data_IF_791687648648
#
_entry.id   IF_791687648648
#
_cell.length_a   1.000
_cell.length_b   1.000
_cell.length_c   1.000
_cell.angle_alpha   90.00
_cell.angle_beta   90.00
_cell.angle_gamma   90.00
#
_symmetry.space_group_name_H-M   'P 1'
#
loop_
_entity.id
_entity.type
_entity.pdbx_description
1 polymer ?
#
# COMPACT_ATOMS: atom_id res chain seq x y z
N UNK A 1 3.20 -38.43 -88.22
CA UNK A 1 3.21 -37.83 -86.74
C UNK A 1 2.74 -36.29 -86.82
N UNK A 2 1.61 -35.31 -86.19
CA UNK A 2 2.05 -34.45 -86.68
C UNK A 2 2.73 -33.57 -85.00
N UNK A 3 3.44 -32.62 -85.64
CA UNK A 3 4.10 -32.26 -83.95
C UNK A 3 3.39 -31.02 -83.96
N UNK A 4 3.22 -31.65 -82.46
CA UNK A 4 2.32 -31.23 -81.06
C UNK A 4 2.61 -29.40 -80.98
N UNK A 5 3.54 -29.13 -81.43
CA UNK A 5 4.49 -27.86 -80.72
C UNK A 5 4.80 -26.60 -81.87
N UNK A 6 3.78 -26.71 -82.70
CA UNK A 6 4.23 -25.93 -84.21
C UNK A 6 3.85 -24.25 -83.74
N UNK A 7 4.31 -23.70 -82.50
CA UNK A 7 4.26 -22.40 -82.00
C UNK A 7 5.60 -21.91 -81.32
N UNK A 8 6.52 -22.73 -81.06
CA UNK A 8 7.46 -21.85 -80.28
C UNK A 8 8.89 -22.24 -81.30
N UNK A 9 8.67 -20.56 -81.37
CA UNK A 9 9.65 -19.76 -81.91
C UNK A 9 10.96 -19.47 -81.34
N UNK A 10 12.05 -19.82 -81.84
CA UNK A 10 13.49 -19.64 -81.30
C UNK A 10 14.08 -17.98 -80.86
N UNK A 11 12.85 -17.32 -79.91
CA UNK A 11 12.84 -16.08 -79.39
C UNK A 11 12.71 -16.58 -77.77
N UNK A 12 13.97 -15.36 -77.19
CA UNK A 12 13.94 -15.01 -75.56
C UNK A 12 12.68 -14.59 -75.27
N UNK A 13 11.50 -14.91 -75.78
CA UNK A 13 10.25 -14.49 -75.24
C UNK A 13 9.04 -15.72 -75.14
N UNK A 14 9.60 -17.04 -74.54
CA UNK A 14 8.77 -18.09 -74.57
C UNK A 14 7.90 -17.91 -73.44
N UNK A 15 7.54 -16.76 -72.79
CA UNK A 15 7.27 -16.78 -71.52
C UNK A 15 5.34 -15.99 -71.74
N UNK A 16 5.06 -15.45 -72.90
CA UNK A 16 3.84 -14.71 -73.19
C UNK A 16 2.91 -15.56 -73.59
N UNK A 17 2.76 -16.68 -73.59
CA UNK A 17 1.83 -17.37 -73.66
C UNK A 17 1.24 -18.12 -72.30
N UNK A 18 0.34 -17.91 -71.76
CA UNK A 18 -0.83 -18.82 -70.48
C UNK A 18 -0.45 -19.76 -69.95
N UNK A 19 -1.05 -20.36 -71.31
CA UNK A 19 -0.54 -22.25 -71.26
C UNK A 19 1.13 -22.78 -70.56
N UNK A 20 1.84 -21.86 -71.47
CA UNK A 20 3.32 -22.33 -71.26
C UNK A 20 3.75 -22.00 -70.04
N UNK A 21 2.99 -21.20 -69.42
CA UNK A 21 3.35 -21.20 -67.61
C UNK A 21 2.40 -21.88 -66.99
N UNK A 22 1.71 -22.50 -66.93
CA UNK A 22 1.09 -23.35 -66.13
C UNK A 22 1.27 -24.69 -66.60
N UNK A 23 1.96 -25.40 -67.48
CA UNK A 23 2.72 -26.40 -67.55
C UNK A 23 4.31 -26.14 -66.64
N UNK A 24 4.60 -25.12 -66.79
CA UNK A 24 5.88 -24.60 -65.97
C UNK A 24 5.81 -25.11 -64.45
N UNK A 25 4.54 -23.77 -63.89
CA UNK A 25 4.22 -24.44 -62.20
C UNK A 25 3.83 -25.45 -62.57
N UNK A 26 3.12 -26.90 -62.86
CA UNK A 26 2.80 -28.01 -63.04
C UNK A 26 3.86 -28.82 -62.99
N UNK A 27 5.29 -28.42 -63.26
CA UNK A 27 6.96 -29.21 -63.15
C UNK A 27 6.68 -29.65 -64.62
N UNK A 28 5.93 -29.95 -65.32
CA UNK A 28 5.62 -30.68 -66.56
C UNK A 28 6.52 -30.14 -67.82
N UNK A 29 7.05 -29.20 -67.99
CA UNK A 29 7.59 -28.10 -68.77
C UNK A 29 8.98 -27.69 -68.10
N UNK A 30 9.86 -28.31 -68.39
CA UNK A 30 11.37 -27.64 -67.27
C UNK A 30 12.54 -26.52 -68.59
N UNK A 31 12.18 -25.47 -68.51
CA UNK A 31 12.81 -24.16 -69.12
C UNK A 31 13.87 -24.77 -69.91
N UNK A 32 14.88 -25.01 -68.68
CA UNK A 32 16.69 -25.32 -69.41
C UNK A 32 16.31 -26.92 -70.14
N UNK A 33 15.55 -27.92 -69.92
CA UNK A 33 15.66 -29.11 -70.75
C UNK A 33 15.14 -28.75 -72.00
N UNK A 34 13.86 -27.79 -71.97
CA UNK A 34 13.68 -26.98 -73.55
C UNK A 34 14.49 -26.46 -74.10
N UNK A 35 15.17 -25.58 -73.58
CA UNK A 35 16.16 -24.63 -74.11
C UNK A 35 17.74 -25.98 -74.79
N UNK A 36 17.45 -26.50 -74.22
CA UNK A 36 18.64 -27.31 -74.36
C UNK A 36 18.64 -28.89 -75.88
N UNK A 37 16.90 -29.17 -76.05
CA UNK A 37 16.76 -30.02 -76.76
C UNK A 37 16.44 -29.47 -77.97
N UNK A 38 16.54 -27.97 -78.10
CA UNK A 38 16.72 -27.09 -79.11
C UNK A 38 17.76 -26.21 -79.78
N UNK A 39 18.96 -26.66 -78.77
CA UNK A 39 20.21 -25.44 -78.84
C UNK A 39 21.48 -26.56 -78.55
N UNK A 40 21.55 -28.02 -78.56
CA UNK A 40 22.20 -29.16 -78.40
C UNK A 40 22.21 -29.92 -79.05
N UNK A 41 23.11 -30.39 -79.72
CA UNK A 41 23.61 -31.66 -80.41
C UNK A 41 22.91 -32.85 -79.81
N UNK A 42 22.11 -34.08 -80.60
CA UNK A 42 21.32 -35.34 -79.59
C UNK A 42 22.80 -35.94 -78.67
N UNK A 43 23.58 -35.96 -79.40
CA UNK A 43 25.20 -36.67 -78.68
C UNK A 43 24.96 -36.10 -76.99
N UNK A 44 25.22 -34.37 -77.00
CA UNK A 44 25.42 -33.64 -75.68
C UNK A 44 23.94 -34.01 -75.06
N UNK A 45 22.92 -34.38 -75.45
CA UNK A 45 21.54 -34.06 -74.39
C UNK A 45 21.75 -35.65 -73.98
N UNK A 46 22.14 -37.01 -74.94
CA UNK A 46 22.50 -38.04 -74.09
C UNK A 46 23.11 -38.18 -72.97
N UNK A 47 24.20 -37.44 -73.51
CA UNK A 47 25.31 -37.83 -72.18
C UNK A 47 25.07 -36.86 -70.94
N UNK A 48 24.19 -35.72 -71.49
CA UNK A 48 23.53 -35.14 -69.91
C UNK A 48 22.69 -35.93 -69.17
N UNK A 49 21.54 -36.34 -70.66
CA UNK A 49 20.12 -37.78 -69.63
C UNK A 49 21.18 -38.96 -69.03
N UNK A 50 21.94 -39.28 -69.35
CA UNK A 50 22.89 -40.17 -68.95
C UNK A 50 23.77 -39.72 -67.40
N UNK A 51 24.11 -38.52 -67.46
CA UNK A 51 24.81 -37.79 -66.17
C UNK A 51 24.17 -37.95 -65.23
N UNK A 52 22.43 -37.58 -65.46
CA UNK A 52 21.31 -36.82 -64.32
C UNK A 52 20.64 -38.15 -64.22
N UNK A 53 20.72 -39.51 -64.90
CA UNK A 53 20.63 -40.85 -64.57
C UNK A 53 21.10 -41.95 -63.74
N UNK A 54 23.00 -41.12 -63.59
CA UNK A 54 23.83 -41.89 -63.21
C UNK A 54 24.09 -40.85 -61.70
N UNK A 55 23.39 -39.71 -61.49
CA UNK A 55 23.37 -39.14 -59.86
C UNK A 55 22.15 -39.30 -59.45
N UNK A 56 20.97 -39.59 -60.31
CA UNK A 56 19.81 -39.89 -59.54
C UNK A 56 19.82 -41.46 -59.21
N UNK A 57 20.61 -42.58 -59.28
CA UNK A 57 21.12 -43.33 -58.47
C UNK A 57 21.64 -43.33 -57.20
N UNK A 58 23.05 -42.53 -56.85
CA UNK A 58 23.52 -42.34 -55.98
C UNK A 58 22.62 -41.00 -54.57
N UNK A 59 21.71 -40.37 -55.19
CA UNK A 59 20.65 -39.76 -54.50
C UNK A 59 19.98 -40.48 -53.94
N UNK A 60 19.34 -41.39 -54.72
CA UNK A 60 18.04 -42.02 -54.14
C UNK A 60 18.84 -43.54 -52.92
N UNK A 61 20.19 -43.66 -53.44
CA UNK A 61 20.94 -44.23 -52.59
C UNK A 61 21.61 -43.55 -51.39
N UNK A 62 21.79 -42.42 -51.25
CA UNK A 62 21.68 -41.60 -50.10
C UNK A 62 20.36 -41.51 -48.97
N UNK A 63 19.32 -41.06 -50.16
CA UNK A 63 18.27 -40.77 -49.23
C UNK A 63 17.81 -42.30 -48.69
N UNK A 64 17.91 -43.06 -49.42
CA UNK A 64 17.80 -45.13 -48.53
C UNK A 64 18.20 -45.16 -47.51
N UNK A 65 19.57 -44.59 -47.57
CA UNK A 65 21.17 -44.93 -46.43
C UNK A 65 20.78 -44.06 -45.46
N UNK A 66 19.89 -42.83 -45.83
CA UNK A 66 20.01 -42.05 -44.10
C UNK A 66 18.28 -42.58 -43.55
N UNK A 67 17.11 -43.25 -44.76
CA UNK A 67 16.37 -43.57 -44.16
C UNK A 67 16.47 -45.31 -43.52
N UNK A 68 17.56 -45.47 -43.30
CA UNK A 68 17.80 -46.86 -42.96
C UNK A 68 18.63 -46.85 -41.98
N UNK A 69 19.85 -45.63 -42.40
CA UNK A 69 20.82 -45.45 -41.55
C UNK A 69 19.72 -44.85 -39.83
N UNK A 70 18.74 -43.66 -40.56
CA UNK A 70 17.82 -43.67 -39.49
C UNK A 70 16.74 -44.27 -38.81
N UNK A 71 17.59 -45.26 -38.17
CA UNK A 71 17.02 -46.83 -38.11
C UNK A 71 15.71 -46.51 -37.48
N UNK A 72 14.43 -47.82 -37.26
CA UNK A 72 12.95 -47.22 -36.79
C UNK A 72 12.96 -47.47 -35.49
N UNK A 73 14.26 -48.09 -34.82
CA UNK A 73 14.38 -46.93 -33.02
C UNK A 73 14.40 -45.71 -32.84
N UNK A 74 15.12 -45.09 -33.81
CA UNK A 74 15.59 -43.90 -33.35
C UNK A 74 14.29 -43.24 -33.44
N UNK A 75 14.09 -43.43 -34.65
CA UNK A 75 12.17 -42.68 -35.35
C UNK A 75 11.83 -42.83 -34.25
N UNK A 76 11.04 -44.51 -33.26
CA UNK A 76 10.52 -44.56 -32.27
C UNK A 76 10.36 -44.15 -30.69
N UNK A 77 12.03 -43.74 -30.35
CA UNK A 77 11.97 -43.21 -29.51
C UNK A 77 12.33 -41.13 -29.87
N UNK A 78 12.06 -41.10 -30.66
CA UNK A 78 11.79 -39.29 -30.95
C UNK A 78 10.41 -38.99 -30.91
N UNK A 79 9.39 -40.05 -31.25
CA UNK A 79 7.76 -40.64 -31.61
C UNK A 79 7.70 -40.19 -29.76
N UNK A 80 7.98 -40.84 -29.32
CA UNK A 80 8.21 -41.28 -27.69
C UNK A 80 8.04 -40.53 -26.98
N UNK A 81 9.21 -39.35 -27.24
CA UNK A 81 9.81 -38.23 -26.91
C UNK A 81 8.70 -37.12 -27.01
N UNK A 82 8.08 -37.27 -28.33
CA UNK A 82 7.64 -36.12 -28.41
C UNK A 82 5.67 -36.31 -28.23
N UNK A 83 5.77 -37.56 -28.07
CA UNK A 83 4.94 -37.82 -27.24
C UNK A 83 4.18 -37.86 -25.10
N UNK A 84 5.95 -37.87 -24.70
CA UNK A 84 5.96 -37.27 -23.75
C UNK A 84 5.95 -35.65 -23.43
N UNK A 85 6.46 -34.73 -24.44
CA UNK A 85 6.82 -33.08 -24.60
C UNK A 85 5.34 -33.14 -24.30
N UNK A 86 4.69 -33.51 -25.14
CA UNK A 86 3.18 -33.66 -25.86
C UNK A 86 2.44 -33.02 -24.32
N UNK A 87 2.44 -34.71 -23.55
CA UNK A 87 1.73 -34.33 -22.19
C UNK A 87 2.14 -33.64 -20.96
N UNK A 88 3.38 -33.15 -21.10
CA UNK A 88 3.92 -32.34 -20.03
C UNK A 88 3.52 -30.39 -20.57
N UNK A 89 3.39 -30.15 -22.02
CA UNK A 89 2.85 -29.55 -22.15
C UNK A 89 1.64 -29.10 -22.16
N UNK A 90 0.47 -29.87 -22.02
CA UNK A 90 -0.95 -30.37 -21.68
C UNK A 90 -0.96 -30.13 -20.03
N UNK A 91 0.05 -30.59 -19.05
CA UNK A 91 -0.07 -30.40 -17.80
C UNK A 91 0.07 -28.83 -17.55
N UNK A 92 1.62 -28.42 -17.73
CA UNK A 92 2.01 -27.18 -17.72
C UNK A 92 0.58 -26.20 -18.07
N UNK A 93 0.16 -26.11 -19.09
CA UNK A 93 -0.65 -25.43 -19.15
C UNK A 93 -2.00 -25.28 -18.30
N UNK A 94 -2.43 -26.40 -17.87
CA UNK A 94 -3.53 -26.62 -17.07
C UNK A 94 -2.87 -25.47 -15.76
N UNK A 95 -1.84 -25.85 -14.96
CA UNK A 95 -1.03 -25.66 -13.98
C UNK A 95 -1.14 -24.15 -13.84
N UNK A 96 -0.51 -23.23 -15.47
CA UNK A 96 -0.72 -22.10 -15.79
C UNK A 96 -2.43 -21.28 -15.68
N UNK A 97 -3.04 -22.40 -15.77
CA UNK A 97 -4.43 -21.75 -16.30
C UNK A 97 -5.09 -21.91 -14.72
N UNK A 98 -4.61 -22.63 -14.02
CA UNK A 98 -4.88 -22.67 -12.20
C UNK A 98 -4.35 -21.96 -11.91
N UNK A 99 -2.77 -21.69 -11.67
CA UNK A 99 -2.16 -20.35 -11.68
C UNK A 99 -2.85 -18.39 -11.74
N UNK A 100 -3.35 -18.64 -12.85
CA UNK A 100 -4.06 -17.59 -13.26
C UNK A 100 -5.50 -17.06 -12.51
N UNK A 101 -6.07 -18.47 -12.22
CA UNK A 101 -7.17 -18.43 -11.60
C UNK A 101 -6.37 -17.71 -10.14
N UNK A 102 -5.67 -18.32 -9.28
CA UNK A 102 -5.03 -17.87 -8.15
C UNK A 102 -4.90 -16.46 -8.21
N UNK A 103 -4.26 -16.12 -8.85
CA UNK A 103 -3.79 -14.72 -9.29
C UNK A 103 -4.71 -13.73 -9.13
N UNK A 104 -5.88 -14.14 -10.17
CA UNK A 104 -7.04 -13.25 -9.88
C UNK A 104 -8.06 -13.06 -8.83
N UNK A 105 -7.63 -13.99 -7.83
CA UNK A 105 -8.60 -13.81 -6.80
C UNK A 105 -7.32 -13.56 -5.70
N UNK A 106 -6.43 -13.62 -5.79
CA UNK A 106 -5.13 -13.04 -5.02
C UNK A 106 -5.84 -11.13 -5.04
N UNK A 107 -5.58 -11.02 -6.33
CA UNK A 107 -5.80 -9.74 -7.41
C UNK A 107 -7.12 -8.83 -6.48
N UNK A 108 -8.24 -9.45 -6.79
CA UNK A 108 -9.60 -9.08 -6.09
C UNK A 108 -9.08 -8.94 -4.00
N UNK A 109 -8.59 -9.94 -3.45
CA UNK A 109 -8.29 -9.78 -2.16
C UNK A 109 -7.34 -8.54 -2.02
N UNK A 110 -6.29 -8.73 -2.69
CA UNK A 110 -5.39 -7.11 -2.30
C UNK A 110 -5.59 -6.01 -2.60
N UNK A 111 -7.40 -5.67 -3.63
CA UNK A 111 -8.04 -4.75 -3.95
C UNK A 111 -9.09 -4.41 -2.29
N UNK A 112 -9.11 -5.70 -1.86
CA UNK A 112 -10.13 -4.97 -1.26
C UNK A 112 -9.23 -4.79 0.55
N UNK A 113 -8.10 -5.06 0.69
CA UNK A 113 -7.33 -4.78 1.38
C UNK A 113 -6.75 -3.67 1.31
N UNK A 114 -6.84 -2.69 0.03
CA UNK A 114 -6.28 -1.41 -0.15
C UNK A 114 -7.39 -0.61 0.01
N UNK A 115 -8.66 -0.75 0.01
CA UNK A 115 -10.07 0.08 0.01
C UNK A 115 -10.00 0.03 1.70
N UNK A 116 -9.81 -1.27 2.62
CA UNK A 116 -9.62 -0.73 3.78
C UNK A 116 -9.01 -0.44 4.06
N UNK A 117 -7.46 -0.37 4.02
CA UNK A 117 -6.79 0.44 4.18
C UNK A 117 -6.55 1.74 4.56
N UNK A 118 -6.96 2.47 3.07
CA UNK A 118 -8.12 4.05 2.44
C UNK A 118 -9.19 4.31 3.97
N UNK A 119 -9.52 3.62 4.17
CA UNK A 119 -10.45 3.75 4.85
C UNK A 119 -10.24 3.92 6.59
N UNK A 120 -9.17 3.11 7.12
CA UNK A 120 -8.85 3.05 7.96
C UNK A 120 -7.67 4.24 8.54
N UNK A 121 -7.54 4.70 6.94
CA UNK A 121 -6.30 6.06 6.82
C UNK A 121 -7.58 7.38 7.16
N UNK A 122 -8.40 7.43 6.60
CA UNK A 122 -9.50 8.44 6.86
C UNK A 122 -9.83 8.59 8.13
N UNK A 123 -10.45 7.46 8.64
CA UNK A 123 -10.88 7.50 10.02
C UNK A 123 -9.72 7.89 11.34
N UNK A 124 -8.70 7.48 11.11
CA UNK A 124 -7.70 8.10 11.65
C UNK A 124 -7.29 9.41 11.64
N UNK A 125 -7.39 10.24 10.58
CA UNK A 125 -7.05 11.50 9.82
C UNK A 125 -7.93 12.12 11.16
N UNK A 126 -9.23 11.39 10.98
CA UNK A 126 -10.79 12.18 11.58
C UNK A 126 -10.64 12.23 13.10
N UNK A 127 -10.22 11.03 13.64
CA UNK A 127 -9.94 10.90 14.88
C UNK A 127 -9.06 11.54 15.29
N UNK A 128 -7.86 12.12 15.08
CA UNK A 128 -6.68 13.19 14.88
C UNK A 128 -7.23 14.56 15.26
N UNK A 129 -8.21 15.03 14.13
CA UNK A 129 -9.07 15.93 14.47
C UNK A 129 -10.01 16.14 15.90
N UNK A 130 -10.71 15.07 15.79
CA UNK A 130 -11.43 14.75 16.92
C UNK A 130 -10.83 15.42 18.15
N UNK A 131 -9.38 14.34 18.18
CA UNK A 131 -8.49 14.74 19.65
C UNK A 131 -7.96 16.22 19.88
N UNK A 132 -7.60 16.93 18.70
CA UNK A 132 -6.83 18.06 18.85
C UNK A 132 -8.60 18.93 19.39
N UNK A 133 -9.78 18.69 18.89
CA UNK A 133 -10.92 19.33 19.58
C UNK A 133 -10.91 19.24 20.89
N UNK A 134 -10.94 17.98 21.47
CA UNK A 134 -11.30 17.63 22.89
C UNK A 134 -9.83 18.48 23.62
N UNK A 135 -8.66 18.21 23.53
CA UNK A 135 -7.14 19.04 23.47
C UNK A 135 -8.02 20.72 24.29
N UNK A 136 -7.92 21.26 23.21
CA UNK A 136 -8.77 22.80 22.98
C UNK A 136 -9.72 23.35 24.45
N UNK A 137 -11.13 22.04 24.11
CA UNK A 137 -11.93 22.01 25.32
C UNK A 137 -11.25 22.02 26.38
N UNK A 138 -10.47 21.05 27.04
CA UNK A 138 -9.75 20.84 28.03
C UNK A 138 -8.63 21.94 27.81
N UNK A 139 -7.99 22.27 27.10
CA UNK A 139 -7.31 23.75 27.94
C UNK A 139 -8.41 24.65 27.96
N UNK A 140 -9.80 25.31 27.34
CA UNK A 140 -10.38 25.95 28.17
C UNK A 140 -11.07 25.71 29.59
N UNK A 141 -11.26 24.36 29.95
CA UNK A 141 -11.42 24.08 31.53
C UNK A 141 -10.53 24.13 32.14
N UNK A 142 -9.27 23.83 32.13
CA UNK A 142 -8.46 24.33 33.15
C UNK A 142 -8.13 25.51 33.41
N UNK A 143 -7.99 26.27 32.36
CA UNK A 143 -7.87 27.46 32.54
C UNK A 143 -8.82 28.47 33.25
N UNK A 144 -10.30 28.16 32.86
CA UNK A 144 -11.25 28.52 33.64
C UNK A 144 -11.19 27.97 35.14
N UNK A 145 -10.76 26.77 35.11
CA UNK A 145 -10.46 25.90 36.60
C UNK A 145 -9.77 26.62 37.44
N UNK A 146 -8.42 26.91 36.89
CA UNK A 146 -7.07 28.25 37.40
C UNK A 146 -7.58 29.41 37.85
N UNK A 147 -8.42 29.96 37.37
CA UNK A 147 -9.14 31.41 37.18
C UNK A 147 -9.96 31.20 38.76
N UNK A 148 -10.70 30.06 38.77
CA UNK A 148 -11.46 30.17 39.83
C UNK A 148 -11.23 29.27 41.28
N UNK A 149 -9.65 29.02 40.83
CA UNK A 149 -9.37 28.09 42.72
C UNK A 149 -8.53 29.63 42.89
N UNK A 150 -8.41 30.69 42.07
CA UNK A 150 -7.82 32.58 42.44
C UNK A 150 -9.01 33.14 43.26
N UNK A 151 -10.32 33.06 42.48
CA UNK A 151 -11.15 33.90 42.95
C UNK A 151 -11.94 33.45 43.88
N UNK A 152 -12.52 32.43 44.18
CA UNK A 152 -13.24 31.66 44.99
C UNK A 152 -12.57 32.09 46.13
N UNK A 153 -10.89 31.80 47.01
CA UNK A 153 -10.94 31.95 48.25
C UNK A 153 -10.78 33.46 48.26
N UNK A 154 -10.37 34.27 47.27
CA UNK A 154 -10.69 35.59 47.71
C UNK A 154 -12.14 36.80 47.83
N UNK A 155 -12.80 35.69 47.22
CA UNK A 155 -14.65 35.70 47.36
C UNK A 155 -14.96 35.40 48.83
N UNK A 156 -13.88 34.29 49.02
CA UNK A 156 -14.39 33.90 50.55
C UNK A 156 -14.08 34.68 51.69
N UNK A 157 -12.52 35.15 51.65
CA UNK A 157 -12.29 36.26 52.68
C UNK A 157 -13.13 37.41 52.43
N UNK A 158 -13.22 37.95 51.78
CA UNK A 158 -14.34 39.15 51.60
C UNK A 158 -15.31 38.68 52.24
N UNK A 159 -16.72 37.64 51.67
CA UNK A 159 -17.80 37.24 52.72
C UNK A 159 -17.82 36.90 54.04
N UNK A 160 -16.30 36.27 54.55
CA UNK A 160 -16.05 36.36 56.12
C UNK A 160 -15.43 37.17 56.83
N UNK A 161 -15.05 38.45 56.56
CA UNK A 161 -15.24 39.73 56.70
C UNK A 161 -15.97 40.32 57.12
N UNK A 162 -17.23 40.11 56.17
CA UNK A 162 -18.75 40.87 56.17
C UNK A 162 -19.23 39.92 57.31
N UNK A 163 -18.93 38.99 57.51
CA UNK A 163 -20.15 37.68 58.33
C UNK A 163 -19.98 38.47 59.94
N UNK A 164 -21.48 38.64 60.91
CA UNK A 164 -21.89 38.57 62.02
C UNK A 164 -20.68 38.22 63.13
N UNK A 165 -20.28 36.69 62.96
CA UNK A 165 -19.25 36.17 63.78
C UNK A 165 -17.50 36.26 63.56
N UNK A 166 -17.57 37.01 62.18
CA UNK A 166 -15.97 37.78 62.19
C UNK A 166 -16.51 39.38 62.84
N UNK A 167 -17.59 39.92 62.83
CA UNK A 167 -17.19 41.58 63.06
C UNK A 167 -17.44 41.59 64.78
N UNK A 168 -18.31 40.51 65.25
CA UNK A 168 -18.19 40.29 66.47
C UNK A 168 -17.29 39.78 67.06
N UNK A 169 -16.35 38.90 66.62
CA UNK A 169 -14.82 38.31 66.97
C UNK A 169 -14.01 39.56 66.96
N UNK A 170 -13.71 40.48 66.31
CA UNK A 170 -13.14 41.38 66.30
C UNK A 170 -13.78 42.88 67.51
N UNK A 171 -14.83 42.79 67.41
CA UNK A 171 -15.43 43.33 69.18
C UNK A 171 -14.63 43.04 70.40
N UNK A 172 -14.60 41.31 70.65
CA UNK A 172 -14.23 41.31 71.79
C UNK A 172 -12.78 40.90 71.72
N UNK A 173 -12.23 40.85 70.42
CA UNK A 173 -10.95 41.03 70.49
C UNK A 173 -10.50 42.74 70.54
N UNK A 174 -11.12 43.25 70.45
CA UNK A 174 -10.63 45.11 70.70
C UNK A 174 -10.86 45.02 72.56
N UNK A 175 -11.55 44.69 72.76
CA UNK A 175 -12.10 44.25 74.86
C UNK A 175 -10.71 43.71 75.17
N UNK A 176 -10.35 42.03 75.34
CA UNK A 176 -9.49 41.61 75.58
C UNK A 176 -8.13 42.58 75.10
N UNK A 177 -7.56 43.21 74.41
CA UNK A 177 -6.33 43.96 74.00
C UNK A 177 -6.34 45.19 75.07
N UNK A 178 -7.68 46.12 74.85
CA UNK A 178 -7.75 47.28 75.76
C UNK A 178 -7.37 46.64 76.94
N UNK A 179 -8.17 45.89 77.56
CA UNK A 179 -8.16 45.42 79.25
C UNK A 179 -6.92 44.44 79.59
N UNK A 180 -5.79 44.09 78.86
CA UNK A 180 -4.89 43.82 79.02
C UNK A 180 -3.81 45.09 78.90
N UNK A 181 -4.04 46.01 77.76
CA UNK A 181 -3.10 47.60 77.84
C UNK A 181 -3.50 47.86 79.02
N UNK A 182 -4.75 48.27 79.48
CA UNK A 182 -5.02 48.70 81.15
C UNK A 182 -4.24 48.02 82.10
N UNK A 183 -4.29 46.83 82.38
CA UNK A 183 -3.97 46.03 83.31
C UNK A 183 -2.18 46.35 83.38
N UNK A 184 -1.61 46.18 82.27
CA UNK A 184 0.24 46.67 82.49
C UNK A 184 0.20 48.14 82.51
N UNK A 185 -0.79 48.93 82.24
CA UNK A 185 -0.41 50.39 82.67
C UNK A 185 -0.64 50.69 84.42
N UNK A 186 -1.65 49.73 84.41
CA UNK A 186 -1.58 50.48 86.33
C UNK A 186 -0.39 49.50 86.90
N UNK A 187 0.33 48.16 86.61
CA UNK A 187 0.89 47.45 86.82
C UNK A 187 2.40 48.67 86.82
N UNK A 188 2.56 49.28 85.79
CA UNK A 188 3.18 50.29 85.96
C UNK A 188 3.04 51.92 86.55
N UNK A 189 2.22 52.29 86.83
CA UNK A 189 1.50 53.06 87.73
C UNK A 189 2.07 52.89 88.85
N UNK A 190 1.51 51.90 89.35
CA UNK A 190 2.38 51.16 90.74
C UNK A 190 3.28 51.48 91.21
N UNK A 191 4.25 50.57 90.17
CA UNK A 191 5.70 50.43 90.32
C UNK A 191 6.44 51.81 90.25
N UNK A 192 5.99 53.28 90.30
CA UNK A 192 5.98 54.27 89.93
C UNK A 192 5.66 55.45 91.11
N UNK A 193 4.19 54.84 91.45
CA UNK A 193 4.31 55.57 92.42
C UNK A 193 3.32 54.84 93.23
N UNK A 194 4.12 54.35 94.02
CA UNK A 194 3.86 53.39 95.28
C UNK A 194 2.73 53.56 96.37
N UNK A 195 2.06 54.22 96.88
CA UNK A 195 1.39 55.13 97.87
C UNK A 195 0.34 55.98 97.07
N UNK A 196 -0.23 55.62 95.45
CA UNK A 196 -1.15 56.04 95.16
C UNK A 196 -2.29 54.85 95.05
N UNK A 197 -3.78 55.46 94.98
CA UNK A 197 -4.60 54.88 94.66
C UNK A 197 -5.28 55.23 93.75
N UNK A 198 -5.82 53.87 93.15
CA UNK A 198 -6.14 53.89 92.21
C UNK A 198 -7.51 53.66 91.61
N UNK A 199 -8.52 54.06 91.47
CA UNK A 199 -10.09 53.63 91.38
C UNK A 199 -10.17 52.70 90.29
N UNK A 200 -10.78 51.44 90.60
CA UNK A 200 -10.95 50.93 89.93
C UNK A 200 -11.85 50.66 88.77
N UNK A 201 -11.99 50.84 87.21
CA UNK A 201 -12.74 51.03 86.42
C UNK A 201 -13.97 50.53 86.08
N UNK A 202 -15.34 50.43 85.74
CA UNK A 202 -16.46 50.15 85.80
C UNK A 202 -16.44 48.93 84.54
N UNK A 203 -15.05 48.64 83.95
CA UNK A 203 -14.89 47.12 82.88
C UNK A 203 -14.18 46.32 83.87
N UNK A 204 -14.13 45.77 85.24
CA UNK A 204 -13.80 44.43 85.67
C UNK A 204 -15.03 43.60 85.32
N UNK A 205 -15.54 43.06 84.96
CA UNK A 205 -15.84 41.85 84.48
C UNK A 205 -15.25 40.51 84.75
N UNK A 206 -15.84 39.84 85.22
CA UNK A 206 -15.30 38.27 85.71
C UNK A 206 -15.70 37.53 84.28
N UNK A 207 -14.73 37.16 83.85
CA UNK A 207 -15.02 36.53 82.84
C UNK A 207 -15.83 34.92 82.83
N UNK A 208 -17.25 34.89 83.02
CA UNK A 208 -17.85 34.34 82.65
C UNK A 208 -17.94 33.50 81.24
N UNK A 209 -17.09 32.29 80.83
CA UNK A 209 -17.52 31.50 80.18
C UNK A 209 -18.70 31.22 79.82
N UNK A 210 -19.29 31.72 78.71
CA UNK A 210 -20.97 31.09 78.39
C UNK A 210 -19.57 30.08 76.69
N UNK A 211 -19.71 29.07 77.82
CA UNK A 211 -19.57 27.73 76.57
C UNK A 211 -20.89 27.84 75.85
N UNK A 212 -20.50 28.40 74.91
CA UNK A 212 -21.29 28.03 73.28
C UNK A 212 -21.38 26.76 73.17
N UNK A 213 -22.35 25.82 73.07
CA UNK A 213 -21.92 24.36 72.67
C UNK A 213 -22.49 24.59 70.90
N UNK A 214 -21.28 24.51 70.56
CA UNK A 214 -21.53 23.96 68.98
C UNK A 214 -21.61 22.73 68.59
N UNK A 215 -23.17 22.92 67.92
CA UNK A 215 -23.55 21.53 67.23
C UNK A 215 -22.91 21.73 65.83
#
# INVERSE_FOLDING_TARGET
MKAKWRGLKNSTKVWNDSSAVEEFERGVLHPQLTRELYTLPSEVLLARAAKEMVLISPLQQELDTVKSSRGPEAIAKAEKRASELGQELKKTKRERDEALLRLEASEKDLSKVWSNLAEVQRLLKEARVRARKMDDELLKVVKALKNARIELPRQAVVQYKESTGFKEGLKRMGRVTYEYGCRVALVRFHARHTDSEVEEGPFTIHLEDDLVQWR
#
